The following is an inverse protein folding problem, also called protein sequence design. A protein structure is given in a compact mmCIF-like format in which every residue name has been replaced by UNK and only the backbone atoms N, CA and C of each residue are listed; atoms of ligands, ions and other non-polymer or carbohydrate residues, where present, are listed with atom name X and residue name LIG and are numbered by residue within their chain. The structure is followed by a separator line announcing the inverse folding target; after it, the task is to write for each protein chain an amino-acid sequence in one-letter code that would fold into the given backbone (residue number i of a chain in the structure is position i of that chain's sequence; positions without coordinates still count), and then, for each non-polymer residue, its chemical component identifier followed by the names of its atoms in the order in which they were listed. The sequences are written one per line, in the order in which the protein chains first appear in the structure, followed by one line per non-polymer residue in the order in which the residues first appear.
data_IF_934556593048
#
_entry.id   IF_934556593048
#
_cell.length_a   1.000
_cell.length_b   1.000
_cell.length_c   1.000
_cell.angle_alpha   90.00
_cell.angle_beta   90.00
_cell.angle_gamma   90.00
#
_symmetry.space_group_name_H-M   'P 1'
#
loop_
_entity.id
_entity.type
_entity.pdbx_description
1 polymer ?
#
# COMPACT_ATOMS: atom_id res chain seq x y z
N UNK A 1 4.26 1.15 -1.87
CA UNK A 1 3.54 0.58 -3.04
C UNK A 1 3.70 -0.78 -4.13
N UNK A 2 2.60 -1.10 -3.94
CA UNK A 2 2.17 -3.18 -4.47
C UNK A 2 1.77 -2.84 -5.56
N UNK A 3 2.59 -4.01 -6.07
CA UNK A 3 2.03 -4.35 -7.77
C UNK A 3 1.14 -5.38 -7.85
N UNK A 4 -0.04 -5.02 -8.49
CA UNK A 4 -1.22 -6.71 -8.36
C UNK A 4 -1.05 -6.83 -9.71
N UNK A 5 -0.81 -6.67 -10.98
CA UNK A 5 -0.45 -6.99 -12.19
C UNK A 5 0.57 -7.06 -12.92
N UNK A 6 1.63 -7.83 -12.89
CA UNK A 6 2.51 -8.05 -13.96
C UNK A 6 2.51 -7.51 -14.97
N UNK A 7 3.80 -7.11 -16.01
CA UNK A 7 3.66 -6.58 -17.14
C UNK A 7 3.76 -7.92 -17.94
N UNK A 8 3.22 -8.19 -19.27
CA UNK A 8 3.29 -9.77 -20.00
C UNK A 8 2.24 -10.43 -19.72
N UNK A 9 1.27 -9.54 -18.72
CA UNK A 9 0.18 -10.88 -18.01
C UNK A 9 -0.55 -10.82 -18.86
N UNK A 10 -1.27 -12.35 -19.73
CA UNK A 10 -1.97 -12.55 -20.47
C UNK A 10 -3.44 -12.14 -20.29
N UNK A 11 -4.33 -11.48 -20.71
CA UNK A 11 -5.48 -11.13 -21.07
C UNK A 11 -6.63 -11.83 -21.33
N UNK A 12 -7.81 -11.76 -20.57
CA UNK A 12 -8.60 -11.17 -19.48
C UNK A 12 -7.78 -11.64 -18.49
N UNK A 13 -7.69 -10.83 -17.36
CA UNK A 13 -7.14 -11.27 -16.25
C UNK A 13 -7.35 -10.69 -14.78
N UNK A 14 -7.51 -11.32 -13.80
CA UNK A 14 -7.96 -10.71 -12.55
C UNK A 14 -7.49 -11.03 -11.07
N UNK A 15 -7.05 -9.66 -10.47
CA UNK A 15 -6.55 -10.60 -9.33
C UNK A 15 -6.86 -9.32 -8.29
N UNK A 16 -6.57 -10.01 -6.95
CA UNK A 16 -7.41 -9.38 -5.69
C UNK A 16 -6.24 -9.16 -4.83
N UNK A 17 -6.19 -8.11 -3.88
CA UNK A 17 -5.39 -7.93 -2.69
C UNK A 17 -6.13 -7.46 -1.63
N UNK A 18 -5.84 -7.65 -0.40
CA UNK A 18 -5.94 -7.31 0.52
C UNK A 18 -5.26 -6.18 1.29
N UNK A 19 -5.68 -5.30 1.61
CA UNK A 19 -5.31 -3.91 1.93
C UNK A 19 -5.80 -3.02 3.43
N UNK A 20 -5.24 -2.64 4.07
CA UNK A 20 -5.65 -1.88 5.44
C UNK A 20 -5.89 -0.01 5.85
N UNK A 21 -6.32 -0.01 6.53
CA UNK A 21 -6.11 1.96 6.71
C UNK A 21 -4.77 1.76 6.88
N UNK A 22 -4.10 3.20 6.71
CA UNK A 22 -2.81 3.71 7.43
C UNK A 22 -3.02 4.20 8.64
N UNK A 23 -3.94 4.54 9.22
CA UNK A 23 -3.90 5.55 9.87
C UNK A 23 -5.04 5.15 10.94
N UNK A 24 -5.41 5.42 12.58
CA UNK A 24 -6.36 4.98 13.08
C UNK A 24 -7.79 5.73 13.15
N UNK A 25 -9.04 5.35 12.90
CA UNK A 25 -10.27 5.95 12.57
C UNK A 25 -10.41 6.58 11.50
N UNK A 26 -9.48 6.16 10.49
CA UNK A 26 -9.78 6.57 8.83
C UNK A 26 -10.67 6.27 8.17
N UNK A 27 -11.71 7.48 7.74
CA UNK A 27 -13.00 7.28 7.54
C UNK A 27 -12.80 7.21 5.91
N UNK A 28 -12.36 7.76 5.52
CA UNK A 28 -11.94 7.06 3.59
C UNK A 28 -10.35 6.96 3.33
N UNK A 29 -10.40 6.11 2.16
CA UNK A 29 -8.95 5.16 1.74
C UNK A 29 -8.88 5.83 0.31
N UNK A 30 -7.86 6.35 -0.06
CA UNK A 30 -7.61 7.18 -1.66
C UNK A 30 -7.09 5.74 -2.38
N UNK A 31 -7.47 4.93 -3.23
CA UNK A 31 -6.75 4.35 -3.67
C UNK A 31 -6.61 5.04 -5.30
N UNK A 32 -5.14 4.93 -5.20
CA UNK A 32 -4.13 5.58 -7.05
C UNK A 32 -4.27 4.48 -7.43
N UNK A 33 -4.03 4.42 -9.24
CA UNK A 33 -3.71 3.49 -9.93
C UNK A 33 -2.64 3.63 -10.85
N UNK A 34 -1.79 3.48 -10.75
CA UNK A 34 -0.40 3.90 -11.87
C UNK A 34 0.39 2.82 -12.81
N UNK A 35 0.83 2.92 -13.97
CA UNK A 35 1.75 2.28 -14.46
C UNK A 35 3.06 1.52 -14.07
N UNK A 36 3.45 2.74 -13.89
CA UNK A 36 4.82 2.51 -13.30
C UNK A 36 4.91 3.05 -11.76
N UNK A 37 5.50 2.88 -10.91
CA UNK A 37 5.98 2.80 -9.31
C UNK A 37 6.46 3.72 -9.38
N UNK A 38 8.08 4.20 -10.34
CA UNK A 38 9.01 4.37 -10.44
C UNK A 38 8.68 6.26 -10.67
N UNK A 39 8.14 6.56 -11.84
CA UNK A 39 7.36 7.78 -11.98
C UNK A 39 6.29 7.92 -11.95
N UNK A 40 5.33 7.13 -11.06
CA UNK A 40 4.16 7.53 -10.64
C UNK A 40 3.30 8.57 -11.85
N UNK A 41 3.12 7.72 -12.61
CA UNK A 41 2.78 7.80 -14.21
C UNK A 41 0.70 7.11 -13.80
N UNK A 42 0.19 8.33 -13.17
CA UNK A 42 -1.27 7.67 -12.24
C UNK A 42 -2.34 7.71 -13.65
N UNK A 43 -2.70 6.91 -13.64
CA UNK A 43 -3.98 6.10 -15.21
C UNK A 43 -5.62 6.86 -14.07
N UNK A 44 -5.49 6.74 -12.88
CA UNK A 44 -6.66 6.99 -11.73
C UNK A 44 -6.68 6.94 -10.70
N UNK A 45 -7.47 7.80 -9.97
CA UNK A 45 -7.74 7.76 -8.60
C UNK A 45 -8.98 7.48 -8.14
N UNK A 46 -9.57 6.91 -7.20
CA UNK A 46 -10.73 7.04 -6.54
C UNK A 46 -10.74 6.66 -4.94
N UNK A 47 -11.69 7.27 -4.11
CA UNK A 47 -11.79 7.28 -2.79
C UNK A 47 -12.85 6.36 -2.55
N UNK A 48 -12.27 5.12 -1.32
CA UNK A 48 -13.70 4.63 -0.66
C UNK A 48 -13.93 5.34 0.41
N UNK A 49 -15.06 5.86 0.36
CA UNK A 49 -15.63 6.83 1.95
C UNK A 49 -16.64 5.46 2.87
N UNK A 50 -16.31 6.10 3.94
CA UNK A 50 -17.73 5.18 4.77
C UNK A 50 -16.75 4.67 5.42
N UNK A 51 -15.53 4.15 6.08
CA UNK A 51 -14.99 3.09 6.68
C UNK A 51 -15.63 3.35 8.12
N UNK A 52 -15.59 2.63 8.57
CA UNK A 52 -16.10 2.42 10.28
C UNK A 52 -14.59 3.21 10.86
N UNK A 53 -15.12 4.07 11.99
CA UNK A 53 -13.88 4.38 12.83
C UNK A 53 -13.18 2.79 13.73
N UNK A 54 -11.83 2.12 13.52
CA UNK A 54 -11.19 1.62 13.56
C UNK A 54 -10.05 1.88 13.99
N UNK A 55 -8.97 0.71 14.77
CA UNK A 55 -7.93 0.90 14.76
C UNK A 55 -6.51 0.68 13.41
N UNK A 56 -5.93 1.17 13.14
CA UNK A 56 -5.18 1.04 11.83
C UNK A 56 -4.84 -0.58 11.84
N UNK A 57 -5.07 -1.55 10.65
CA UNK A 57 -4.54 -2.56 10.17
C UNK A 57 -6.37 -3.26 10.71
N UNK A 58 -7.06 -2.79 11.15
CA UNK A 58 -8.08 -3.57 11.35
C UNK A 58 -9.05 -3.68 9.93
N UNK A 59 -9.53 -2.51 9.28
CA UNK A 59 -10.34 -2.80 8.45
C UNK A 59 -9.87 -3.66 6.96
N UNK A 60 -10.17 -4.23 6.72
CA UNK A 60 -9.87 -4.77 5.42
C UNK A 60 -10.63 -4.38 4.25
N UNK A 61 -9.73 -3.89 3.25
CA UNK A 61 -10.14 -3.29 2.19
C UNK A 61 -9.87 -3.98 0.91
N UNK A 62 -10.70 -5.21 0.45
CA UNK A 62 -10.24 -5.72 -0.45
C UNK A 62 -10.37 -4.83 -2.19
N UNK A 63 -8.81 -4.85 -2.76
CA UNK A 63 -8.53 -4.01 -3.84
C UNK A 63 -8.76 -5.40 -5.03
N UNK A 64 -9.60 -5.23 -6.20
CA UNK A 64 -9.35 -5.73 -7.15
C UNK A 64 -9.18 -5.40 -8.72
N UNK A 65 -8.52 -6.10 -9.24
CA UNK A 65 -7.91 -5.36 -10.33
C UNK A 65 -8.31 -6.28 -11.55
N UNK A 66 -9.06 -5.94 -12.73
CA UNK A 66 -9.72 -7.08 -13.67
C UNK A 66 -9.31 -6.05 -14.78
N UNK A 67 -8.75 -6.79 -15.71
CA UNK A 67 -8.26 -6.23 -17.10
C UNK A 67 -9.10 -7.10 -18.10
N UNK A 68 -10.18 -6.47 -19.14
CA UNK A 68 -11.04 -7.36 -20.18
C UNK A 68 -10.21 -8.11 -21.19
N UNK A 69 -10.63 -7.98 -22.35
CA UNK A 69 -10.54 -8.59 -23.91
C UNK A 69 -10.01 -7.33 -24.30
N UNK A 70 -10.85 -6.13 -24.23
CA UNK A 70 -10.61 -5.02 -24.79
C UNK A 70 -8.86 -3.90 -24.00
N UNK A 71 -8.78 -4.82 -23.04
CA UNK A 71 -7.96 -4.12 -22.46
C UNK A 71 -8.52 -2.83 -21.49
N UNK A 72 -9.35 -2.71 -20.74
CA UNK A 72 -9.85 -1.84 -20.11
C UNK A 72 -9.89 -2.67 -18.94
N UNK A 73 -9.14 -1.44 -17.92
CA UNK A 73 -8.93 -2.16 -16.69
C UNK A 73 -10.29 -1.73 -15.58
N UNK A 74 -10.87 -2.14 -15.07
CA UNK A 74 -11.75 -1.94 -14.06
C UNK A 74 -10.87 -2.10 -12.95
N UNK A 75 -10.69 -1.88 -11.72
CA UNK A 75 -10.27 -1.29 -10.99
C UNK A 75 -11.71 -1.20 -9.48
N UNK A 76 -11.90 -2.35 -8.67
CA UNK A 76 -12.68 -2.17 -7.86
C UNK A 76 -12.15 -1.76 -6.09
N UNK A 77 -12.32 -1.66 -4.96
CA UNK A 77 -12.18 -1.31 -3.97
C UNK A 77 -13.45 -1.42 -2.80
N UNK A 78 -13.76 -2.40 -1.95
CA UNK A 78 -14.73 -3.50 -1.67
C UNK A 78 -13.70 -3.39 0.16
N UNK A 79 -14.68 -2.80 1.04
CA UNK A 79 -14.71 -2.71 2.19
C UNK A 79 -15.67 -4.18 2.94
N UNK A 80 -14.23 -5.38 3.82
CA UNK A 80 -15.31 -6.58 3.82
C UNK A 80 -16.00 -6.62 4.78
N UNK A 81 -15.53 -5.24 5.60
CA UNK A 81 -16.27 -5.38 7.13
C UNK A 81 -17.84 -4.54 6.55
N UNK A 82 -17.94 -3.81 5.91
CA UNK A 82 -19.81 -3.05 5.63
C UNK A 82 -19.78 -3.33 4.22
N UNK A 83 -19.53 -3.81 3.97
CA UNK A 83 -19.49 -4.63 2.10
C UNK A 83 -19.71 -2.76 1.36
N UNK A 84 -19.28 -1.45 1.67
CA UNK A 84 -19.16 -0.84 0.77
C UNK A 84 -18.17 -0.83 -0.18
N UNK A 85 -18.58 -0.65 -1.52
CA UNK A 85 -17.67 -0.57 -2.65
C UNK A 85 -17.70 0.94 -3.27
N UNK A 86 -16.57 1.03 -3.75
CA UNK A 86 -15.97 1.97 -4.77
C UNK A 86 -15.47 1.46 -6.02
N UNK A 87 -15.68 1.90 -7.29
CA UNK A 87 -15.09 1.55 -8.66
C UNK A 87 -14.74 2.78 -9.56
N UNK A 88 -13.49 2.27 -10.39
CA UNK A 88 -13.23 3.42 -11.11
C UNK A 88 -12.94 2.18 -12.61
N UNK A 89 -13.29 2.22 -13.78
CA UNK A 89 -12.87 2.33 -15.00
C UNK A 89 -12.07 2.64 -15.86
N UNK A 90 -10.95 2.69 -16.22
CA UNK A 90 -9.97 3.13 -17.10
C UNK A 90 -9.38 2.81 -18.40
N UNK A 91 -10.35 3.59 -19.42
CA UNK A 91 -10.37 2.98 -21.11
C UNK A 91 -8.99 3.32 -21.23
N UNK A 92 -8.60 2.16 -22.75
CA UNK A 92 -6.81 2.22 -22.63
C UNK A 92 -6.53 3.45 -23.89
N UNK A 93 -7.97 4.32 -23.95
CA UNK A 93 -7.01 5.89 -24.91
C UNK A 93 -6.44 6.88 -23.71
N UNK A 94 -7.49 6.75 -22.60
CA UNK A 94 -6.34 7.74 -21.69
C UNK A 94 -5.79 7.33 -21.33
N UNK A 95 -4.48 8.59 -21.00
CA UNK A 95 -2.46 9.11 -20.80
C UNK A 95 -2.42 7.56 -21.10
N UNK A 96 -2.08 7.19 -22.79
CA UNK A 96 -1.62 6.05 -23.60
C UNK A 96 -0.36 6.26 -23.24
N UNK A 97 1.09 6.05 -22.96
CA UNK A 97 2.03 6.30 -23.06
C UNK A 97 2.74 6.06 -24.50
N UNK A 98 3.05 6.81 -25.39
CA UNK A 98 4.09 6.70 -26.73
C UNK A 98 4.79 5.15 -26.95
N UNK A 99 4.97 4.39 -27.84
CA UNK A 99 5.80 3.22 -27.74
C UNK A 99 7.12 3.58 -27.45
N UNK A 100 7.45 4.78 -27.82
CA UNK A 100 8.79 5.40 -27.29
C UNK A 100 9.14 5.58 -25.87
N UNK A 101 8.27 6.25 -25.45
CA UNK A 101 7.90 6.39 -23.98
C UNK A 101 7.64 5.01 -22.89
N UNK A 102 7.17 4.13 -23.84
CA UNK A 102 7.17 2.62 -23.01
C UNK A 102 8.48 2.04 -23.30
N UNK A 103 9.52 2.41 -24.21
CA UNK A 103 10.62 1.63 -24.62
C UNK A 103 11.91 2.51 -23.42
N UNK A 104 12.17 3.63 -23.77
CA UNK A 104 12.49 4.53 -22.73
C UNK A 104 12.36 4.00 -21.19
N UNK A 105 10.77 4.22 -20.90
CA UNK A 105 10.66 3.17 -19.20
C UNK A 105 11.52 2.01 -18.96
N UNK A 106 11.27 0.64 -20.22
CA UNK A 106 11.47 -0.83 -20.10
C UNK A 106 13.36 -0.54 -19.65
N UNK A 107 13.87 0.64 -20.69
CA UNK A 107 15.48 0.83 -20.23
C UNK A 107 15.84 1.47 -19.18
N UNK A 108 15.05 2.44 -18.44
CA UNK A 108 15.24 2.47 -17.31
C UNK A 108 15.03 1.70 -16.21
N UNK A 109 13.65 1.38 -16.06
CA UNK A 109 13.49 0.07 -14.92
C UNK A 109 14.63 -0.99 -14.91
N UNK A 110 15.19 -1.48 -15.94
CA UNK A 110 15.98 -2.09 -16.31
C UNK A 110 17.73 -1.86 -15.59
N UNK A 111 18.14 -0.98 -16.37
CA UNK A 111 19.26 0.57 -15.78
C UNK A 111 19.28 0.24 -14.16
N UNK A 112 18.27 0.73 -13.39
CA UNK A 112 17.74 0.60 -12.29
C UNK A 112 17.24 -0.67 -11.15
N UNK A 113 17.29 -1.38 -12.18
CA UNK A 113 16.58 -2.36 -11.48
C UNK A 113 17.06 -2.86 -9.96
N UNK A 114 18.84 -3.25 -9.94
CA UNK A 114 19.20 -3.07 -8.63
C UNK A 114 19.41 -2.71 -7.41
N UNK A 115 19.07 -1.07 -7.97
CA UNK A 115 18.65 -0.47 -6.82
C UNK A 115 17.36 -0.01 -6.57
N UNK A 116 16.39 -0.18 -7.26
CA UNK A 116 15.00 -0.07 -7.20
C UNK A 116 14.75 -1.16 -5.94
N UNK A 117 15.31 -2.39 -6.71
CA UNK A 117 15.31 -3.96 -5.50
C UNK A 117 15.77 -3.30 -4.29
N UNK A 118 16.93 -3.11 -4.13
CA UNK A 118 17.57 -2.93 -2.79
C UNK A 118 16.60 -1.75 -1.85
N UNK A 119 16.29 -0.56 -2.52
CA UNK A 119 15.38 0.23 -1.70
C UNK A 119 13.68 -0.54 -1.84
N UNK A 120 13.52 -1.36 -2.06
CA UNK A 120 12.11 -2.24 -2.57
C UNK A 120 12.00 -2.97 -1.08
N UNK A 121 13.39 -3.60 -0.93
CA UNK A 121 13.33 -4.44 0.16
C UNK A 121 13.91 -3.88 1.63
N UNK A 122 14.33 -2.71 2.05
CA UNK A 122 14.25 -1.49 2.81
C UNK A 122 12.92 -1.27 3.43
N UNK A 123 12.20 -1.01 2.05
CA UNK A 123 10.66 -0.92 2.06
C UNK A 123 10.06 -1.38 2.79
N UNK A 124 9.98 -2.63 2.47
CA UNK A 124 9.25 -4.15 2.64
C UNK A 124 9.94 -4.42 4.41
N UNK A 125 11.11 -4.71 4.72
CA UNK A 125 12.00 -4.79 6.11
C UNK A 125 10.97 -3.68 6.49
N UNK A 126 11.15 -2.23 6.15
CA UNK A 126 10.43 -1.02 7.40
C UNK A 126 8.70 -1.45 7.77
N UNK A 127 7.95 -1.62 6.36
CA UNK A 127 6.60 -2.17 6.42
C UNK A 127 6.79 -3.24 7.47
N UNK A 128 7.23 -3.92 7.60
CA UNK A 128 6.93 -5.34 8.42
C UNK A 128 7.09 -5.22 9.89
N UNK A 129 8.39 -4.50 10.00
CA UNK A 129 8.73 -3.74 11.29
C UNK A 129 7.51 -2.76 11.61
N UNK A 130 6.94 -1.77 11.08
CA UNK A 130 5.85 -0.80 11.22
C UNK A 130 4.77 -1.41 11.89
N UNK A 131 4.22 -2.47 11.18
CA UNK A 131 3.33 -3.52 10.82
C UNK A 131 3.34 -4.21 12.20
N UNK A 132 4.41 -4.54 12.96
CA UNK A 132 4.59 -5.45 13.90
C UNK A 132 4.41 -4.71 15.00
N UNK A 133 5.22 -3.55 15.15
CA UNK A 133 5.20 -2.60 16.48
C UNK A 133 3.56 -2.17 16.05
N UNK A 134 2.79 -1.83 15.40
CA UNK A 134 1.28 -1.27 15.27
C UNK A 134 0.42 -2.80 16.12
N UNK A 135 0.70 -3.51 15.55
CA UNK A 135 0.21 -4.49 16.21
C UNK A 135 0.44 -5.10 17.71
N UNK A 136 1.87 -5.35 17.68
CA UNK A 136 1.82 -5.60 19.33
C UNK A 136 1.29 -3.92 20.38
N UNK A 137 1.55 -3.12 20.09
CA UNK A 137 0.60 -1.83 20.39
C UNK A 137 -0.98 -1.92 20.76
N UNK A 138 -1.22 -2.57 19.82
CA UNK A 138 -2.70 -2.59 20.03
C UNK A 138 -3.24 -4.30 20.38
N UNK A 139 -1.86 -5.44 20.59
CA UNK A 139 -2.34 -6.06 21.44
C UNK A 139 -2.22 -6.08 22.63
N UNK A 140 -1.21 -5.24 23.65
CA UNK A 140 -0.97 -4.29 24.45
C UNK A 140 -1.55 -3.70 24.92
N UNK A 141 -2.49 -2.58 24.30
CA UNK A 141 -3.81 -1.93 24.50
C UNK A 141 -4.82 -3.03 25.14
N UNK A 142 -4.95 -4.32 24.48
CA UNK A 142 -6.57 -4.76 24.81
C UNK A 142 -6.18 -5.71 26.16
N UNK A 143 -7.13 -5.27 27.05
CA UNK A 143 -7.01 -6.37 28.09
C UNK A 143 -7.64 -7.05 28.26
N UNK A 144 -8.41 -7.72 27.30
CA UNK A 144 -9.06 -8.74 27.11
C UNK A 144 -8.21 -10.14 26.27
N UNK A 145 -6.93 -9.66 25.91
CA UNK A 145 -6.08 -10.52 25.20
C UNK A 145 -4.62 -10.18 25.70
N UNK A 146 -3.91 -9.92 25.35
CA UNK A 146 -1.89 -10.11 25.38
C UNK A 146 -1.92 -8.86 26.97
N UNK A 147 -2.60 -7.95 26.64
CA UNK A 147 -2.15 -7.06 27.48
C UNK A 147 -3.05 -7.41 28.70
N UNK A 148 -3.74 -8.28 29.07
CA UNK A 148 -4.62 -8.67 30.72
C UNK A 148 -3.92 -9.95 30.90
N UNK A 149 -3.13 -10.54 30.62
CA UNK A 149 -2.01 -11.63 31.09
C UNK A 149 -0.87 -11.02 31.14
N UNK A 150 -0.33 -10.01 30.87
CA UNK A 150 1.20 -9.58 30.88
C UNK A 150 0.97 -8.42 32.74
N UNK A 151 1.93 -8.75 33.58
CA UNK A 151 2.26 -7.90 34.54
C UNK A 151 2.68 -6.09 33.53
N UNK A 152 2.29 -5.63 35.02
CA UNK A 152 2.47 -4.05 34.66
C UNK A 152 4.16 -3.80 34.47
N UNK A 153 5.10 -4.71 34.84
CA UNK A 153 6.36 -4.72 34.05
C UNK A 153 6.83 -4.72 33.23
N UNK A 154 6.14 -6.15 32.37
CA UNK A 154 6.54 -6.24 31.45
C UNK A 154 5.66 -5.53 30.35
N UNK A 155 4.33 -5.24 30.49
CA UNK A 155 3.70 -4.03 29.93
C UNK A 155 4.37 -2.63 29.72
N UNK A 156 5.08 -2.26 30.45
CA UNK A 156 5.66 -1.11 30.40
C UNK A 156 6.98 -1.39 29.39
N UNK A 157 7.82 -2.38 29.61
CA UNK A 157 8.90 -2.71 29.61
C UNK A 157 8.89 -3.04 27.85
N UNK A 158 7.51 -3.43 27.26
CA UNK A 158 6.97 -3.35 25.73
C UNK A 158 6.40 -2.29 25.23
N UNK A 159 5.94 -1.46 25.93
CA UNK A 159 5.09 -0.13 25.56
C UNK A 159 6.32 1.02 25.30
N UNK A 160 7.83 1.07 26.04
CA UNK A 160 8.70 1.83 25.84
C UNK A 160 9.60 1.02 24.51
N UNK A 161 9.71 0.05 24.22
CA UNK A 161 10.50 -0.89 23.33
C UNK A 161 9.46 -0.64 21.86
N UNK A 162 8.19 -0.79 21.98
CA UNK A 162 7.54 -0.40 20.96
C UNK A 162 7.49 1.24 20.24
N UNK A 163 7.15 1.98 21.26
CA UNK A 163 7.52 3.28 20.85
C UNK A 163 8.83 4.47 21.10
N UNK A 164 10.18 3.78 21.07
CA UNK A 164 11.25 3.65 20.61
C UNK A 164 10.92 3.13 18.83
N UNK A 165 10.99 2.24 18.63
CA UNK A 165 11.09 1.69 17.58
C UNK A 165 10.22 2.46 16.53
N UNK A 166 8.65 3.09 17.10
CA UNK A 166 8.33 4.02 16.06
C UNK A 166 8.82 5.28 16.39
N UNK A 167 9.57 5.50 17.23
CA UNK A 167 10.00 7.29 16.76
C UNK A 167 11.88 6.82 15.82
N UNK A 168 11.91 5.90 16.29
CA UNK A 168 13.00 5.44 15.11
C UNK A 168 13.21 5.51 13.55
N UNK A 169 11.60 4.64 13.59
CA UNK A 169 10.92 4.26 12.32
C UNK A 169 10.31 5.98 12.18
N UNK A 170 10.12 7.12 12.40
CA UNK A 170 9.72 8.22 11.86
C UNK A 170 11.34 9.00 12.03
N UNK A 171 12.03 8.96 12.48
CA UNK A 171 13.47 10.01 12.68
C UNK A 171 13.95 9.30 11.11
N UNK A 172 13.98 7.78 10.97
CA UNK A 172 14.97 7.36 9.63
C UNK A 172 13.46 7.27 8.59
N UNK A 173 13.23 8.61 8.18
CA UNK A 173 12.42 8.14 6.59
C UNK A 173 13.18 7.95 5.95
N UNK A 174 13.23 6.34 5.26
CA UNK A 174 13.93 6.59 4.00
C UNK A 174 12.98 7.27 3.16
N UNK A 175 13.94 8.11 2.60
CA UNK A 175 13.89 8.91 1.71
C UNK A 175 13.25 8.45 0.44
N UNK A 176 12.01 8.02 0.29
CA UNK A 176 12.13 7.09 -1.40
C UNK A 176 12.55 8.48 -1.83
N UNK A 177 13.63 8.35 -2.55
CA UNK A 177 14.29 9.13 -3.85
C UNK A 177 13.34 9.46 -4.94
N UNK A 178 12.32 10.52 -4.60
CA UNK A 178 11.53 11.01 -5.73
C UNK A 178 12.05 12.40 -5.69
N UNK A 179 13.32 12.96 -5.14
CA UNK A 179 13.97 14.06 -5.65
C UNK A 179 14.58 14.27 -6.60
N UNK A 180 14.18 13.70 -8.30
CA UNK A 180 15.02 14.26 -8.90
C UNK A 180 14.26 14.87 -10.07
N UNK A 181 13.12 15.51 -8.91
CA UNK A 181 12.66 17.24 -10.05
C UNK A 181 13.17 18.27 -9.25
N UNK A 182 14.91 18.49 -9.80
CA UNK A 182 15.23 19.49 -9.63
C UNK A 182 16.81 19.44 -10.87
N UNK A 183 16.56 19.15 -12.35
CA UNK A 183 17.48 19.96 -13.06
C UNK A 183 16.62 20.14 -14.40
#
# INVERSE_FOLDING_TARGET
MTKLITRNTVIPTKKSQIFSTAADNQPTVTIQVCVDVSNNHILGKFDLTGIPPAPRGVPQIEVTFEIDVNGILHVTAEDKGTGHKNQITITNDQNRLSPEDIERMINDAEKFADDDKKVKEQVEARNELEGYAYSLKNQIGDKEKLGGKLDDSDKKTIEEAVDEAISWLDSNKVCSFSNFAEI
#
